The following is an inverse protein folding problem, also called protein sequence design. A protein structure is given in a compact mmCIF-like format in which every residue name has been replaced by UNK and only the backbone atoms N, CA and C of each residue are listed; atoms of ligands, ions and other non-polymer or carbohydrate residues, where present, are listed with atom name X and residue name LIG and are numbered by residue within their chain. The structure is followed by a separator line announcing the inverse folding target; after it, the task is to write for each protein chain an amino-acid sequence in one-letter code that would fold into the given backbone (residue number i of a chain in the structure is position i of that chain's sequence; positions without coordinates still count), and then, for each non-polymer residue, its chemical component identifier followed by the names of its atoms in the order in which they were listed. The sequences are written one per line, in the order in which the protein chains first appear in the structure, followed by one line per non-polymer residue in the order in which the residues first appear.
data_IF_115285301779
#
_entry.id   IF_115285301779
#
_cell.length_a   1.000
_cell.length_b   1.000
_cell.length_c   1.000
_cell.angle_alpha   90.00
_cell.angle_beta   90.00
_cell.angle_gamma   90.00
#
_symmetry.space_group_name_H-M   'P 1'
#
loop_
_entity.id
_entity.type
_entity.pdbx_description
1 polymer ?
#
# COMPACT_ATOMS: atom_id res chain seq x y z
N UNK A 1 -37.45 23.94 -31.42
CA UNK A 1 -36.04 24.06 -31.48
C UNK A 1 -35.16 23.95 -30.20
N UNK A 2 -35.33 24.50 -29.31
CA UNK A 2 -34.83 24.45 -27.96
C UNK A 2 -35.01 22.99 -27.04
N UNK A 3 -35.93 22.80 -27.41
CA UNK A 3 -36.53 21.19 -26.78
C UNK A 3 -35.66 20.52 -27.09
N UNK A 4 -35.26 20.03 -28.05
CA UNK A 4 -34.62 18.89 -28.42
C UNK A 4 -33.00 18.86 -28.19
N UNK A 5 -32.45 20.33 -28.03
CA UNK A 5 -31.16 20.56 -27.22
C UNK A 5 -31.19 20.36 -25.66
N UNK A 6 -32.39 20.59 -25.29
CA UNK A 6 -32.26 20.32 -23.45
C UNK A 6 -32.72 18.52 -23.26
N UNK A 7 -33.08 17.96 -24.50
CA UNK A 7 -33.24 16.88 -24.10
C UNK A 7 -32.25 15.94 -24.67
N UNK A 8 -31.28 16.08 -25.34
CA UNK A 8 -30.38 15.62 -25.55
C UNK A 8 -29.03 15.82 -24.71
N UNK A 9 -28.74 17.31 -24.03
CA UNK A 9 -28.35 17.79 -22.81
C UNK A 9 -28.52 16.78 -21.26
N UNK A 10 -29.83 16.49 -21.21
CA UNK A 10 -30.45 15.81 -19.73
C UNK A 10 -29.78 14.41 -20.17
N UNK A 11 -30.17 13.68 -21.30
CA UNK A 11 -29.36 12.74 -21.64
C UNK A 11 -27.81 12.22 -21.47
N UNK A 12 -27.36 13.36 -22.10
CA UNK A 12 -25.56 13.23 -21.40
C UNK A 12 -25.19 13.78 -20.32
N UNK A 13 -26.20 13.72 -19.54
CA UNK A 13 -25.63 14.25 -18.36
C UNK A 13 -26.52 13.01 -17.29
N UNK A 14 -27.53 12.64 -17.54
CA UNK A 14 -28.10 10.73 -16.80
C UNK A 14 -26.36 10.04 -17.70
N UNK A 15 -26.11 10.01 -18.40
CA UNK A 15 -25.21 9.00 -18.86
C UNK A 15 -23.73 9.08 -18.44
N UNK A 16 -23.53 10.46 -18.02
CA UNK A 16 -22.33 10.97 -17.34
C UNK A 16 -22.67 10.15 -15.58
N UNK A 17 -23.91 10.68 -15.10
CA UNK A 17 -23.84 10.11 -14.20
C UNK A 17 -24.16 8.79 -13.90
N UNK A 18 -24.27 7.73 -14.91
CA UNK A 18 -24.27 6.53 -14.93
C UNK A 18 -23.15 6.06 -14.74
N UNK A 19 -22.17 6.89 -15.66
CA UNK A 19 -20.80 6.55 -15.86
C UNK A 19 -19.88 6.49 -13.86
N UNK A 20 -20.11 7.65 -13.33
CA UNK A 20 -19.38 8.29 -12.17
C UNK A 20 -19.88 7.00 -11.36
N UNK A 21 -21.36 6.84 -11.45
CA UNK A 21 -21.70 5.60 -10.34
C UNK A 21 -21.42 4.30 -10.56
N UNK A 22 -20.77 4.15 -11.78
CA UNK A 22 -19.88 2.65 -12.17
C UNK A 22 -18.77 2.88 -11.95
N UNK A 23 -18.03 3.91 -11.80
CA UNK A 23 -17.04 4.28 -11.14
C UNK A 23 -16.50 4.39 -10.04
N UNK A 24 -18.02 5.10 -9.16
CA UNK A 24 -17.46 5.21 -7.94
C UNK A 24 -17.73 3.25 -7.11
N UNK A 25 -19.02 2.37 -7.97
CA UNK A 25 -19.11 1.11 -7.18
C UNK A 25 -17.75 0.38 -7.72
N UNK A 26 -16.80 0.39 -8.82
CA UNK A 26 -15.85 -0.17 -9.17
C UNK A 26 -14.80 0.62 -8.15
N UNK A 27 -14.57 1.55 -7.62
CA UNK A 27 -13.63 2.17 -6.27
C UNK A 27 -14.01 1.26 -5.32
N UNK A 28 -15.45 1.38 -4.71
CA UNK A 28 -16.15 0.43 -3.64
C UNK A 28 -15.65 -0.60 -3.78
N UNK A 29 -15.99 -2.14 -4.68
CA UNK A 29 -15.61 -2.69 -4.86
C UNK A 29 -13.79 -2.84 -4.66
N UNK A 30 -12.73 -2.37 -5.02
CA UNK A 30 -11.55 -2.53 -4.82
C UNK A 30 -11.26 -2.05 -2.96
N UNK A 31 -12.17 -1.09 -2.60
CA UNK A 31 -11.91 -1.01 -1.42
C UNK A 31 -12.40 -1.65 -0.72
N UNK A 32 -13.63 -2.56 -0.98
CA UNK A 32 -14.07 -3.27 -0.04
C UNK A 32 -12.95 -5.05 0.34
N UNK A 33 -12.53 -5.03 -0.62
CA UNK A 33 -11.70 -5.96 -0.87
C UNK A 33 -10.79 -6.14 0.38
N UNK A 34 -10.57 -6.99 1.14
CA UNK A 34 -10.02 -6.99 2.63
C UNK A 34 -8.04 -7.10 1.86
N UNK A 35 -7.76 -6.01 2.31
CA UNK A 35 -6.67 -5.23 2.91
C UNK A 35 -5.81 -5.87 4.12
N UNK A 36 -4.61 -6.41 3.68
CA UNK A 36 -3.29 -7.15 3.98
C UNK A 36 -2.71 -6.17 4.54
N UNK A 37 -1.98 -6.21 5.57
CA UNK A 37 -1.04 -5.92 6.46
C UNK A 37 0.48 -6.11 6.01
N UNK A 38 1.32 -5.52 5.53
CA UNK A 38 2.88 -5.83 5.17
C UNK A 38 3.57 -4.94 6.03
N UNK A 39 4.62 -5.60 7.36
CA UNK A 39 5.57 -5.49 7.76
C UNK A 39 6.64 -4.96 6.86
N UNK A 40 7.47 -4.07 7.16
CA UNK A 40 8.21 -3.63 6.13
C UNK A 40 9.35 -3.13 6.78
N UNK A 41 10.28 -3.94 7.01
CA UNK A 41 11.96 -3.16 8.11
C UNK A 41 12.77 -2.35 7.03
N UNK A 42 12.78 -0.84 7.04
CA UNK A 42 13.28 -0.10 6.33
C UNK A 42 14.74 0.08 7.53
N UNK A 43 15.65 0.77 6.83
CA UNK A 43 16.94 1.60 6.93
C UNK A 43 17.14 2.88 6.37
N UNK A 44 17.13 4.14 6.67
CA UNK A 44 17.25 4.97 5.51
C UNK A 44 16.57 5.13 4.43
N UNK A 45 15.35 4.78 4.65
CA UNK A 45 14.71 4.76 3.41
C UNK A 45 14.27 3.74 2.58
N UNK A 46 15.58 2.42 2.80
CA UNK A 46 15.92 1.40 2.31
C UNK A 46 15.30 0.40 2.58
N UNK A 47 14.24 -0.30 2.07
CA UNK A 47 13.50 -1.65 2.79
C UNK A 47 14.43 -3.13 2.53
N UNK A 48 14.61 -3.34 3.65
CA UNK A 48 15.71 -4.51 3.95
C UNK A 48 14.79 -5.94 3.58
N UNK A 49 13.54 -6.22 4.27
CA UNK A 49 12.87 -6.94 3.62
C UNK A 49 11.34 -6.60 4.58
N UNK A 50 10.42 -7.78 3.55
CA UNK A 50 8.92 -7.62 3.77
C UNK A 50 8.73 -8.73 4.92
N UNK A 51 7.61 -8.26 6.02
CA UNK A 51 6.70 -9.71 6.78
C UNK A 51 5.60 -9.92 6.49
N UNK A 52 4.79 -11.02 6.27
CA UNK A 52 3.50 -10.89 6.86
C UNK A 52 2.83 -10.40 7.77
N UNK A 53 1.41 -10.55 7.60
CA UNK A 53 0.50 -9.80 8.51
C UNK A 53 0.71 -10.40 10.29
N UNK A 54 0.53 -11.73 9.78
CA UNK A 54 1.43 -12.69 11.36
C UNK A 54 2.25 -12.76 11.96
N UNK A 55 3.56 -12.03 10.91
CA UNK A 55 4.82 -12.20 11.51
C UNK A 55 5.91 -10.50 12.17
N UNK A 56 4.84 -10.04 12.68
CA UNK A 56 5.34 -9.10 13.01
C UNK A 56 5.96 -9.08 14.14
N UNK A 57 6.37 -10.06 14.95
CA UNK A 57 7.38 -10.89 15.77
C UNK A 57 8.57 -11.16 14.70
N UNK A 58 8.93 -11.64 13.98
CA UNK A 58 9.82 -11.59 13.04
C UNK A 58 10.66 -10.58 12.08
N UNK A 59 9.39 -9.79 11.98
CA UNK A 59 10.18 -8.38 11.68
C UNK A 59 10.99 -7.59 12.63
N UNK A 60 10.52 -7.55 14.07
CA UNK A 60 11.37 -7.29 15.24
C UNK A 60 12.35 -7.73 15.32
N UNK A 61 12.51 -9.23 15.22
CA UNK A 61 13.53 -9.89 15.02
C UNK A 61 15.12 -9.88 14.50
N UNK A 62 14.49 -9.37 13.31
CA UNK A 62 15.13 -9.27 11.69
C UNK A 62 15.57 -7.71 12.02
N UNK A 63 15.20 -6.75 12.50
CA UNK A 63 15.08 -5.50 12.59
C UNK A 63 16.11 -5.02 13.59
N UNK A 64 16.35 -6.08 14.44
CA UNK A 64 17.01 -5.81 15.67
C UNK A 64 18.30 -7.03 15.37
N UNK A 65 18.51 -7.81 14.55
CA UNK A 65 19.57 -8.75 13.92
C UNK A 65 20.49 -7.59 12.67
N UNK A 66 19.23 -6.68 12.04
CA UNK A 66 20.57 -5.95 11.51
C UNK A 66 20.54 -4.83 12.28
N UNK A 67 20.39 -4.14 13.14
CA UNK A 67 20.88 -3.31 13.88
C UNK A 67 22.28 -3.70 14.73
N UNK A 68 22.12 -4.99 15.30
CA UNK A 68 23.49 -5.51 15.95
C UNK A 68 24.43 -5.75 14.82
N UNK A 69 24.02 -6.01 13.32
CA UNK A 69 24.98 -6.09 12.41
C UNK A 69 25.16 -5.23 12.22
N UNK A 70 24.78 -3.39 11.83
CA UNK A 70 25.34 -2.33 11.73
C UNK A 70 26.38 -1.92 13.11
N UNK A 71 25.72 -2.21 14.04
CA UNK A 71 25.93 -1.74 15.38
C UNK A 71 27.90 -2.51 15.23
N UNK A 72 27.98 -3.38 15.38
CA UNK A 72 29.27 -4.54 15.27
C UNK A 72 30.03 -3.77 14.11
N UNK A 73 29.55 -3.01 12.61
CA UNK A 73 30.36 -2.46 11.77
C UNK A 73 31.55 -1.40 12.34
N UNK A 74 32.56 -1.38 12.20
CA UNK A 74 33.09 -0.18 12.74
C UNK A 74 33.57 0.91 11.45
N UNK A 75 33.19 0.29 10.74
CA UNK A 75 32.98 1.21 9.48
C UNK A 75 31.78 1.84 9.37
N UNK A 76 30.50 1.60 9.74
CA UNK A 76 28.72 2.03 9.96
C UNK A 76 28.78 2.91 10.74
N UNK A 77 28.30 4.39 10.53
CA UNK A 77 27.80 4.87 11.70
C UNK A 77 26.63 4.81 12.05
N UNK A 78 26.26 3.88 13.05
CA UNK A 78 25.04 3.30 13.40
C UNK A 78 24.25 4.49 14.28
N UNK A 79 24.77 5.45 14.38
CA UNK A 79 23.82 7.10 14.98
C UNK A 79 23.25 7.73 13.75
N UNK A 80 23.34 7.95 12.83
CA UNK A 80 22.95 8.26 12.13
C UNK A 80 21.72 7.58 11.27
N UNK A 81 22.23 6.11 11.34
CA UNK A 81 21.08 5.26 10.94
C UNK A 81 19.44 5.26 11.80
N UNK A 82 18.69 5.42 10.44
CA UNK A 82 17.16 5.34 11.13
C UNK A 82 16.63 4.08 10.95
N UNK A 83 16.32 2.66 11.42
CA UNK A 83 15.93 1.85 11.53
C UNK A 83 14.50 1.65 11.97
N UNK A 84 13.11 1.19 10.95
CA UNK A 84 12.25 1.37 11.16
C UNK A 84 11.32 0.82 10.59
N UNK A 85 10.26 0.12 11.41
CA UNK A 85 8.89 -0.77 11.10
C UNK A 85 7.77 0.01 10.31
N UNK A 86 7.74 -0.48 9.67
CA UNK A 86 6.57 0.26 8.96
C UNK A 86 5.47 -0.69 8.33
N UNK A 87 3.93 -0.15 8.49
CA UNK A 87 2.68 -1.10 8.24
C UNK A 87 2.12 -0.49 6.72
N UNK A 88 2.21 -1.16 6.21
CA UNK A 88 2.27 -1.24 4.80
C UNK A 88 0.85 -1.99 4.51
N UNK A 89 -0.59 -1.03 3.92
CA UNK A 89 -1.47 -2.18 3.39
C UNK A 89 -1.79 -2.40 1.74
N UNK A 90 -1.90 -3.28 1.75
CA UNK A 90 -2.14 -4.00 0.39
C UNK A 90 -3.41 -4.52 0.30
N UNK A 91 -3.99 -4.30 -0.68
CA UNK A 91 -5.08 -5.20 -1.62
C UNK A 91 -4.50 -6.75 -1.47
N UNK A 92 -5.18 -7.59 -1.42
CA UNK A 92 -5.15 -9.07 -0.85
C UNK A 92 -4.57 -9.74 -2.15
N UNK A 93 -4.87 -9.19 -3.16
CA UNK A 93 -4.45 -10.01 -4.41
C UNK A 93 -2.83 -9.09 -4.73
N UNK A 94 -2.56 -8.73 -4.22
CA UNK A 94 -1.63 -8.26 -4.44
C UNK A 94 -0.54 -8.90 -3.05
N UNK A 95 -0.86 -8.94 -1.95
CA UNK A 95 -0.27 -9.29 -0.71
C UNK A 95 0.94 -10.08 -1.06
N UNK A 96 0.47 -11.62 -1.84
CA UNK A 96 1.19 -12.54 -2.19
C UNK A 96 2.63 -12.01 -2.48
N UNK A 97 2.38 -10.94 -3.60
CA UNK A 97 3.63 -10.73 -4.55
C UNK A 97 4.80 -9.77 -3.85
N UNK A 98 3.85 -9.35 -2.43
CA UNK A 98 5.08 -8.70 -1.78
C UNK A 98 6.21 -9.60 -1.42
N UNK A 99 6.49 -10.65 -0.96
CA UNK A 99 7.18 -11.76 -0.53
C UNK A 99 7.72 -12.56 -1.60
N UNK A 100 7.43 -12.24 -3.05
CA UNK A 100 7.92 -13.09 -3.94
C UNK A 100 9.32 -11.80 -4.73
N UNK A 101 10.48 -12.81 -4.27
CA UNK A 101 11.87 -12.06 -4.45
C UNK A 101 12.27 -12.34 -6.01
#
# INVERSE_FOLDING_TARGET
MSKLRDEIRTLELDQLRSLREFVGDLIARKEAESRRTVWRVCSDGICLGNFREDEYLKAVAFLAEKASEIDADPTSDSRDRRMEILSHRVIESEYEGCFDA
#
